data_IF_204234344730
#
_entry.id   IF_204234344730
#
_cell.length_a   1.000
_cell.length_b   1.000
_cell.length_c   1.000
_cell.angle_alpha   90.00
_cell.angle_beta   90.00
_cell.angle_gamma   90.00
#
_symmetry.space_group_name_H-M   'P 1'
#
loop_
_entity.id
_entity.type
_entity.pdbx_description
1 polymer ?
#
# COMPACT_ATOMS: atom_id res chain seq x y z
N UNK A 1 0.19 -1.47 28.07
CA UNK A 1 1.63 -1.48 27.12
C UNK A 1 1.33 -1.66 25.64
N UNK A 2 0.64 -1.01 24.65
CA UNK A 2 0.82 -1.92 23.64
C UNK A 2 1.76 -2.04 22.38
N UNK A 3 2.49 -2.65 22.22
CA UNK A 3 3.65 -3.10 21.44
C UNK A 3 3.77 -2.05 20.10
N UNK A 4 4.52 -1.60 19.40
CA UNK A 4 4.31 -0.57 18.78
C UNK A 4 4.06 -1.91 17.27
N UNK A 5 3.31 -1.68 16.53
CA UNK A 5 3.08 -2.58 15.19
C UNK A 5 4.60 -2.51 14.51
N UNK A 6 5.17 -4.06 14.48
CA UNK A 6 6.62 -3.97 13.97
C UNK A 6 6.96 -3.16 12.88
N UNK A 7 8.35 -3.17 12.19
CA UNK A 7 8.58 -2.01 11.46
C UNK A 7 8.34 -2.95 10.04
N UNK A 8 7.70 -1.91 9.39
CA UNK A 8 7.60 -2.80 8.04
C UNK A 8 8.29 -3.48 7.52
N UNK A 9 8.16 -4.61 6.53
CA UNK A 9 8.88 -5.42 6.30
C UNK A 9 9.50 -4.81 5.38
N UNK A 10 10.86 -4.21 5.42
CA UNK A 10 11.35 -3.62 3.77
C UNK A 10 12.23 -5.16 2.94
N UNK A 11 11.00 -5.11 2.08
CA UNK A 11 11.99 -6.28 1.36
C UNK A 11 13.07 -5.52 -0.03
N UNK A 12 14.09 -5.53 0.33
CA UNK A 12 14.73 -5.13 -1.30
C UNK A 12 14.62 -6.01 -2.56
N UNK A 13 14.25 -5.79 -3.71
CA UNK A 13 14.02 -6.39 -4.66
C UNK A 13 15.23 -5.68 -5.37
N UNK A 14 16.55 -6.83 -5.05
CA UNK A 14 17.60 -7.04 -6.09
C UNK A 14 17.46 -6.94 -7.46
N UNK A 15 17.58 -6.15 -8.51
CA UNK A 15 17.34 -5.84 -9.49
C UNK A 15 19.05 -5.76 -10.30
N UNK A 16 19.56 -6.28 -11.22
CA UNK A 16 20.38 -6.32 -11.61
C UNK A 16 21.47 -4.49 -12.12
N UNK A 17 20.67 -3.69 -11.46
CA UNK A 17 20.75 -2.14 -11.81
C UNK A 17 20.64 -1.60 -10.43
N UNK A 18 19.96 -1.89 -9.43
CA UNK A 18 20.36 -1.35 -8.22
C UNK A 18 18.59 -2.10 -7.50
N UNK A 19 18.82 -1.68 -6.22
CA UNK A 19 17.84 -1.82 -4.95
C UNK A 19 16.85 -0.53 -4.98
N UNK A 20 15.57 -1.31 -5.49
CA UNK A 20 14.57 -0.72 -5.37
C UNK A 20 14.07 -1.06 -3.89
N UNK A 21 13.51 0.24 -3.18
CA UNK A 21 12.99 0.62 -2.19
C UNK A 21 11.71 0.02 -2.39
N UNK A 22 11.06 -1.10 -1.15
CA UNK A 22 9.91 -1.27 -1.03
C UNK A 22 9.28 -1.74 0.16
N UNK A 23 8.60 -1.18 0.90
CA UNK A 23 8.16 -1.77 2.14
C UNK A 23 6.91 -2.10 1.79
N UNK A 24 6.06 -3.26 3.04
CA UNK A 24 5.44 -4.01 2.56
C UNK A 24 4.60 -4.35 4.30
N UNK A 25 3.67 -4.35 4.56
CA UNK A 25 3.07 -3.66 6.12
C UNK A 25 1.35 -3.40 6.28
N UNK A 26 1.17 -3.53 7.36
CA UNK A 26 -0.29 -3.19 7.85
C UNK A 26 -0.18 -2.02 9.00
N UNK A 27 -1.27 -1.41 8.76
CA UNK A 27 -1.80 -0.22 9.81
C UNK A 27 -2.99 -0.74 10.42
N UNK A 28 -3.43 -0.86 11.64
CA UNK A 28 -3.88 -1.17 12.40
C UNK A 28 -4.97 0.27 12.55
N UNK A 29 -6.36 0.23 12.28
CA UNK A 29 -7.10 0.84 12.19
C UNK A 29 -8.33 0.96 13.09
N UNK A 30 -8.37 -0.63 13.39
CA UNK A 30 -9.43 -1.07 14.82
C UNK A 30 -9.07 -1.85 15.34
N UNK A 31 -8.30 -1.29 16.59
CA UNK A 31 -7.75 -2.43 17.26
C UNK A 31 -8.91 -3.53 17.53
N UNK A 32 -9.63 -2.89 18.45
CA UNK A 32 -10.86 -3.75 19.19
C UNK A 32 -11.58 -4.90 18.11
N UNK A 33 -11.80 -4.87 16.89
CA UNK A 33 -12.11 -5.48 15.92
C UNK A 33 -10.80 -6.50 14.99
N UNK A 34 -9.64 -5.75 15.45
CA UNK A 34 -8.47 -6.56 14.81
C UNK A 34 -8.27 -5.93 13.78
N UNK A 35 -8.71 -5.17 13.02
CA UNK A 35 -9.09 -4.36 11.98
C UNK A 35 -7.46 -4.03 11.34
N UNK A 36 -7.53 -4.47 10.24
CA UNK A 36 -6.27 -4.00 9.79
C UNK A 36 -5.77 -3.53 8.04
N UNK A 37 -5.29 -2.59 7.42
CA UNK A 37 -5.48 -2.38 5.89
C UNK A 37 -3.77 -2.39 5.58
N UNK A 38 -4.13 -2.97 4.68
CA UNK A 38 -2.20 -3.95 3.92
C UNK A 38 -2.18 -2.43 3.41
N UNK A 39 -0.61 -2.14 2.81
CA UNK A 39 -0.71 -1.68 2.07
C UNK A 39 0.85 -1.58 1.11
N UNK A 40 1.46 -1.68 0.34
CA UNK A 40 2.68 -1.79 -0.79
C UNK A 40 3.23 -0.20 -1.04
N UNK A 41 4.23 0.32 -0.68
CA UNK A 41 4.89 1.32 -0.82
C UNK A 41 6.20 1.36 -1.63
N UNK A 42 6.35 2.04 -2.64
CA UNK A 42 7.78 1.72 -3.46
C UNK A 42 8.14 3.36 -4.06
N UNK A 43 8.93 3.87 -3.32
CA UNK A 43 9.72 5.17 -3.54
C UNK A 43 10.26 5.37 -4.95
N UNK A 44 10.69 6.45 -5.35
CA UNK A 44 11.37 6.69 -6.49
C UNK A 44 12.80 6.19 -6.24
N UNK A 45 13.11 5.23 -7.61
CA UNK A 45 14.50 4.92 -7.69
C UNK A 45 15.48 6.20 -7.50
N UNK A 46 14.92 7.05 -8.10
CA UNK A 46 16.11 8.48 -8.07
C UNK A 46 15.41 9.45 -7.22
N UNK A 47 16.11 9.88 -6.54
CA UNK A 47 15.75 11.55 -5.47
C UNK A 47 14.68 11.31 -4.59
N UNK A 48 14.26 10.03 -4.56
CA UNK A 48 12.85 9.66 -3.45
C UNK A 48 12.26 11.22 -2.44
N UNK A 49 13.26 11.41 -1.79
CA UNK A 49 12.85 12.34 -0.55
C UNK A 49 12.90 14.25 -1.65
N UNK A 50 12.67 14.19 -2.85
CA UNK A 50 11.92 15.37 -3.18
C UNK A 50 10.73 14.49 -4.26
N UNK A 51 10.87 13.63 -4.41
CA UNK A 51 9.17 13.35 -5.35
C UNK A 51 8.36 13.45 -4.62
N UNK A 52 7.26 13.72 -5.13
CA UNK A 52 5.59 13.88 -4.14
C UNK A 52 5.30 12.29 -4.03
N UNK A 53 4.30 11.81 -2.62
CA UNK A 53 3.83 10.63 -2.50
C UNK A 53 2.47 11.00 -2.98
N UNK A 54 2.30 10.02 -3.75
CA UNK A 54 0.86 9.28 -4.07
C UNK A 54 0.05 8.51 -3.41
N UNK A 55 -0.72 8.48 -3.23
CA UNK A 55 -2.06 7.25 -2.56
C UNK A 55 -2.82 6.61 -3.74
N UNK A 56 -2.78 5.94 -4.14
CA UNK A 56 -3.12 5.18 -5.25
C UNK A 56 -4.39 4.11 -4.60
N UNK A 57 -5.45 4.52 -4.65
CA UNK A 57 -6.70 3.36 -4.76
C UNK A 57 -7.15 2.91 -5.66
N UNK A 58 -7.83 1.49 -5.92
CA UNK A 58 -8.55 0.95 -6.55
C UNK A 58 -9.80 1.68 -7.00
N UNK A 59 -10.32 2.03 -8.10
CA UNK A 59 -11.38 2.57 -8.21
C UNK A 59 -12.79 2.08 -7.89
N UNK A 60 -12.96 0.70 -7.77
CA UNK A 60 -14.37 0.20 -7.94
C UNK A 60 -13.90 -0.61 -6.32
N UNK A 61 -15.43 -0.31 -5.29
CA UNK A 61 -15.07 -1.14 -4.34
C UNK A 61 -14.78 -2.55 -4.35
N UNK A 62 -13.99 -3.35 -3.72
CA UNK A 62 -13.40 -4.67 -3.60
C UNK A 62 -12.48 -4.67 -4.55
N UNK A 63 -11.88 -3.97 -5.68
CA UNK A 63 -10.72 -4.04 -6.62
C UNK A 63 -9.52 -4.01 -6.12
N UNK A 64 -8.22 -4.89 -5.84
CA UNK A 64 -7.25 -4.75 -5.41
C UNK A 64 -6.12 -3.88 -5.55
N UNK A 65 -5.89 -3.04 -4.89
CA UNK A 65 -4.74 -1.86 -5.55
C UNK A 65 -3.18 -2.37 -5.96
N UNK A 66 -3.55 -3.32 -5.34
CA UNK A 66 -2.04 -4.17 -5.40
C UNK A 66 -1.82 -4.91 -7.17
N UNK A 67 -3.25 -5.57 -6.85
CA UNK A 67 -3.09 -6.33 -7.94
C UNK A 67 -3.33 -5.82 -9.71
N UNK A 68 -3.99 -5.02 -9.88
CA UNK A 68 -4.81 -3.92 -10.80
C UNK A 68 -3.74 -3.17 -10.80
N UNK A 69 -3.71 -1.94 -9.48
CA UNK A 69 -2.69 -0.89 -10.04
C UNK A 69 -1.04 -0.77 -10.09
N UNK A 70 -0.54 -1.98 -9.21
CA UNK A 70 0.58 -1.80 -9.05
C UNK A 70 1.17 -2.91 -9.47
N UNK A 71 0.43 -4.26 -10.46
CA UNK A 71 0.84 -5.11 -11.11
C UNK A 71 0.69 -5.40 -12.32
N UNK A 72 -0.39 -4.95 -12.62
CA UNK A 72 -0.98 -4.60 -14.05
C UNK A 72 -0.80 -3.13 -14.77
N UNK A 73 -1.02 -2.34 -14.39
CA UNK A 73 -1.17 -0.72 -14.28
C UNK A 73 0.52 -0.01 -14.69
N UNK A 74 0.08 0.33 -13.12
CA UNK A 74 1.01 1.59 -13.16
C UNK A 74 2.25 1.44 -12.09
N UNK A 75 2.59 0.37 -11.34
CA UNK A 75 3.64 0.10 -10.44
C UNK A 75 5.10 -0.27 -11.26
N UNK A 76 5.82 -0.53 -10.40
CA UNK A 76 7.32 -0.71 -11.13
C UNK A 76 7.38 -1.75 -11.54
N UNK A 77 6.81 -2.92 -11.46
CA UNK A 77 6.54 -4.17 -12.10
C UNK A 77 5.35 -5.17 -12.51
N UNK A 78 5.64 -5.39 -13.81
CA UNK A 78 4.94 -6.35 -13.64
C UNK A 78 4.60 -8.06 -14.34
N UNK A 79 3.70 -8.98 -14.08
CA UNK A 79 3.86 -9.80 -13.51
C UNK A 79 3.69 -10.78 -15.29
N UNK A 80 4.85 -11.82 -15.35
CA UNK A 80 5.23 -12.23 -16.60
C UNK A 80 3.73 -13.65 -16.41
N UNK A 81 3.43 -13.67 -18.60
CA UNK A 81 2.68 -14.84 -18.44
C UNK A 81 3.00 -16.19 -17.68
N UNK A 82 3.80 -16.18 -17.24
CA UNK A 82 4.13 -17.63 -16.49
C UNK A 82 3.39 -17.52 -14.78
N UNK A 83 3.23 -16.11 -14.43
CA UNK A 83 2.82 -15.50 -13.54
C UNK A 83 3.47 -16.04 -11.89
N UNK A 84 5.01 -16.27 -12.59
CA UNK A 84 6.10 -16.29 -11.32
C UNK A 84 6.83 -15.68 -11.21
N UNK A 85 7.61 -14.88 -12.58
CA UNK A 85 8.56 -13.82 -12.75
C UNK A 85 7.83 -12.57 -12.74
N UNK A 86 8.48 -11.27 -12.55
CA UNK A 86 8.53 -9.80 -12.79
C UNK A 86 9.16 -9.79 -13.65
N UNK A 87 9.08 -8.70 -14.67
CA UNK A 87 9.90 -7.87 -15.04
C UNK A 87 9.29 -6.30 -15.28
N UNK A 88 10.43 -5.19 -15.02
CA UNK A 88 10.11 -4.21 -15.19
C UNK A 88 9.05 -3.35 -15.97
N UNK A 89 8.26 -2.49 -15.42
CA UNK A 89 7.46 -1.68 -16.04
C UNK A 89 8.81 -0.36 -16.51
N UNK A 90 8.71 -0.28 -17.67
CA UNK A 90 9.51 1.20 -18.15
C UNK A 90 8.70 2.33 -18.21
N UNK A 91 7.23 2.05 -17.71
CA UNK A 91 6.36 3.88 -17.74
C UNK A 91 5.90 3.83 -16.08
N UNK A 92 6.65 3.15 -15.75
CA UNK A 92 6.34 3.14 -13.86
C UNK A 92 5.93 4.61 -13.35
N UNK A 93 4.84 4.70 -12.93
CA UNK A 93 4.37 6.12 -12.02
C UNK A 93 5.71 6.43 -10.94
N UNK A 94 6.52 5.17 -10.32
CA UNK A 94 7.55 5.53 -9.40
C UNK A 94 8.65 6.06 -9.75
N UNK A 95 9.03 6.70 -10.85
CA UNK A 95 9.67 7.29 -11.81
C UNK A 95 9.51 8.62 -11.36
N UNK A 96 8.88 9.25 -11.10
CA UNK A 96 8.44 10.41 -10.80
C UNK A 96 7.67 10.79 -9.15
N UNK A 97 7.03 10.20 -8.69
CA UNK A 97 6.94 9.83 -7.60
C UNK A 97 7.01 8.71 -6.08
N UNK A 98 6.86 8.65 -5.06
CA UNK A 98 6.71 7.79 -4.52
C UNK A 98 4.94 7.27 -4.31
N UNK A 99 4.93 5.85 -4.17
CA UNK A 99 3.35 5.66 -4.12
C UNK A 99 3.03 4.26 -3.15
N UNK A 100 2.03 4.83 -2.73
CA UNK A 100 1.41 3.78 -1.74
C UNK A 100 0.09 3.32 -2.72
N UNK A 101 0.25 1.92 -2.91
CA UNK A 101 -0.96 1.16 -2.75
C UNK A 101 -1.81 0.62 -1.67
N UNK A 102 -2.86 1.08 -1.86
CA UNK A 102 -3.42 0.54 -0.40
C UNK A 102 -4.68 -0.41 -0.68
N UNK A 103 -5.00 -1.33 -0.07
CA UNK A 103 -5.79 -2.21 -0.17
C UNK A 103 -6.83 -1.89 0.56
N UNK A 104 -8.06 -1.58 0.34
CA UNK A 104 -9.20 -0.72 0.80
C UNK A 104 -10.74 -0.72 0.22
N UNK A 105 -11.39 -1.31 1.05
CA UNK A 105 -11.60 -1.19 2.20
C UNK A 105 -10.98 -2.68 3.05
N UNK A 106 -11.19 -2.78 4.76
CA UNK A 106 -11.01 -4.15 4.73
C UNK A 106 -11.72 -5.30 4.52
N UNK A 107 -11.33 -6.33 4.10
CA UNK A 107 -11.43 -7.63 3.10
C UNK A 107 -11.27 -7.08 1.34
N UNK A 108 -10.98 -6.15 1.10
CA UNK A 108 -10.09 -6.66 -0.17
C UNK A 108 -8.70 -6.75 -0.19
N UNK A 109 -8.06 -7.68 -0.81
CA UNK A 109 -6.78 -7.68 -1.18
C UNK A 109 -6.23 -8.82 -0.11
N UNK A 110 -5.00 -8.17 0.92
CA UNK A 110 -4.86 -8.70 1.79
C UNK A 110 -5.27 -7.67 3.03
N UNK A 111 -6.35 -7.18 3.21
CA UNK A 111 -6.78 -6.00 4.21
C UNK A 111 -7.59 -6.92 4.60
N UNK A 112 -7.71 -6.99 5.87
CA UNK A 112 -8.83 -7.70 7.21
C UNK A 112 -8.95 -7.28 8.36
N UNK A 113 -10.01 -8.23 8.57
CA UNK A 113 -10.74 -7.68 9.55
C UNK A 113 -10.99 -9.03 10.47
N UNK A 114 -10.91 -9.50 12.01
CA UNK A 114 -11.44 -10.46 12.46
C UNK A 114 -12.88 -10.14 13.12
N UNK A 115 -13.55 -9.38 12.70
CA UNK A 115 -15.03 -9.36 12.88
C UNK A 115 -15.90 -8.97 11.62
N UNK A 116 -16.47 -10.30 11.88
CA UNK A 116 -17.31 -10.50 10.08
C UNK A 116 -18.12 -9.24 10.02
N UNK A 117 -18.58 -8.81 11.04
CA UNK A 117 -20.01 -7.68 10.37
C UNK A 117 -19.24 -6.26 9.90
N UNK A 118 -17.83 -6.15 9.59
CA UNK A 118 -17.14 -5.15 8.99
C UNK A 118 -17.17 -5.44 7.74
N UNK A 119 -16.98 -6.79 6.72
CA UNK A 119 -17.00 -6.73 5.57
C UNK A 119 -18.59 -6.63 5.27
N UNK A 120 -19.89 -6.07 5.51
CA UNK A 120 -21.10 -5.39 5.48
C UNK A 120 -20.80 -4.13 4.47
N UNK A 121 -19.99 -3.16 4.73
CA UNK A 121 -19.61 -1.85 4.55
C UNK A 121 -20.29 -0.81 4.95
N UNK A 122 -20.81 -0.90 6.45
CA UNK A 122 -22.06 0.12 6.75
C UNK A 122 -21.05 0.99 7.67
N UNK A 123 -20.49 1.95 6.73
CA UNK A 123 -20.14 3.24 7.31
C UNK A 123 -19.01 3.16 7.92
N UNK A 124 -17.86 2.21 8.13
CA UNK A 124 -16.80 1.61 8.86
C UNK A 124 -15.48 2.46 8.07
N UNK A 125 -16.10 2.49 6.74
CA UNK A 125 -14.99 2.98 5.55
C UNK A 125 -14.60 4.54 5.79
N UNK A 126 -15.17 5.41 6.35
CA UNK A 126 -14.99 6.49 6.33
C UNK A 126 -14.31 6.77 7.94
N UNK A 127 -14.51 5.99 8.91
CA UNK A 127 -13.60 6.57 9.82
C UNK A 127 -12.08 5.75 9.80
N UNK A 128 -11.85 4.77 8.66
CA UNK A 128 -10.66 3.82 8.42
C UNK A 128 -9.62 4.96 7.81
N UNK A 129 -10.29 5.36 6.69
CA UNK A 129 -10.23 6.18 5.80
C UNK A 129 -9.27 7.52 6.84
N UNK A 130 -10.00 8.62 7.62
CA UNK A 130 -9.06 9.09 8.52
C UNK A 130 -8.20 8.59 9.40
N UNK A 131 -8.13 7.06 9.82
CA UNK A 131 -7.51 6.63 10.58
C UNK A 131 -5.73 6.38 9.95
N UNK A 132 -6.12 5.99 8.75
CA UNK A 132 -5.11 5.47 7.39
C UNK A 132 -4.64 6.68 7.17
N UNK A 133 -4.93 7.80 7.01
CA UNK A 133 -4.30 9.36 6.80
C UNK A 133 -3.68 10.05 8.13
N UNK A 134 -4.21 10.03 9.29
CA UNK A 134 -3.43 10.15 10.82
C UNK A 134 -1.76 9.35 10.33
N UNK A 135 -2.10 7.93 10.04
CA UNK A 135 -0.56 7.07 10.03
C UNK A 135 0.01 7.61 9.25
N UNK A 136 -0.55 8.21 7.97
CA UNK A 136 0.58 8.73 7.36
C UNK A 136 1.05 9.78 7.91
N UNK A 137 0.41 11.14 8.02
CA UNK A 137 0.28 12.44 8.67
C UNK A 137 1.78 11.97 10.10
N UNK A 138 1.36 10.94 11.00
CA UNK A 138 2.07 11.08 12.08
C UNK A 138 3.48 9.95 11.91
N UNK A 139 3.69 9.19 11.34
CA UNK A 139 4.52 8.18 11.41
C UNK A 139 5.18 8.26 9.87
N UNK A 140 4.79 8.49 8.56
CA UNK A 140 5.91 9.03 7.24
C UNK A 140 6.19 10.25 7.44
N UNK A 141 5.65 11.09 8.23
CA UNK A 141 5.82 13.00 8.41
C UNK A 141 5.27 13.46 6.94
N UNK A 142 4.60 13.18 5.90
CA UNK A 142 3.79 13.25 4.77
C UNK A 142 2.84 14.20 5.38
N UNK A 143 2.78 15.86 5.25
CA UNK A 143 1.48 16.35 5.36
C UNK A 143 1.20 16.56 4.24
N UNK A 144 -0.33 15.85 4.05
CA UNK A 144 -1.33 16.38 3.24
C UNK A 144 -2.01 17.35 3.57
N UNK A 145 -1.94 18.37 2.52
CA UNK A 145 -2.55 19.82 2.47
C UNK A 145 -4.26 19.86 2.33
#
# INVERSE_FOLDING_TARGET
MLSNPSPAASFGFDTSTGSLPVYIGYVTVDPKAGRALFYYFVESPQNSSTKPLVLFIGGAPMCSSLGIGAMMELGPFKVHEDGKTLYRNGYAWNSEANIIFLEFPAGVGFSYSNRTSDYDLNGETVRDSFTWRDFLNTRLEISLL
#
